data_IF_957549913789
#
_entry.id   IF_957549913789
#
_cell.length_a   1.000
_cell.length_b   1.000
_cell.length_c   1.000
_cell.angle_alpha   90.00
_cell.angle_beta   90.00
_cell.angle_gamma   90.00
#
_symmetry.space_group_name_H-M   'P 1'
#
loop_
_entity.id
_entity.type
_entity.pdbx_description
1 polymer ?
#
# COMPACT_ATOMS: atom_id res chain seq x y z
N UNK A 1 3.31 -10.84 -8.89
CA UNK A 1 4.84 -10.16 -9.23
C UNK A 1 4.80 -9.33 -8.14
N UNK A 2 6.31 -9.41 -7.43
CA UNK A 2 6.68 -8.41 -6.30
C UNK A 2 7.52 -7.36 -7.12
N UNK A 3 6.70 -5.99 -6.25
CA UNK A 3 7.11 -4.78 -7.13
C UNK A 3 8.40 -4.43 -5.44
N UNK A 4 8.61 -2.94 -6.24
CA UNK A 4 9.20 -2.13 -5.49
C UNK A 4 8.23 -1.22 -5.29
N UNK A 5 8.02 -0.42 -4.53
CA UNK A 5 7.35 0.76 -4.16
C UNK A 5 7.91 1.48 -4.01
N UNK A 6 7.75 3.28 -4.40
CA UNK A 6 8.23 4.46 -4.53
C UNK A 6 7.77 5.11 -4.17
N UNK A 7 7.69 6.53 -3.56
CA UNK A 7 7.04 7.66 -3.29
C UNK A 7 8.00 9.08 -3.73
N UNK A 8 7.55 10.02 -4.19
CA UNK A 8 8.49 11.04 -4.05
C UNK A 8 7.41 12.15 -3.38
N UNK A 9 7.98 12.71 -2.22
CA UNK A 9 7.39 13.56 -1.81
C UNK A 9 7.51 15.29 -2.50
N UNK A 10 8.37 15.30 -3.63
CA UNK A 10 8.69 16.43 -4.62
C UNK A 10 7.94 16.38 -5.33
N UNK A 11 6.89 15.08 -6.05
CA UNK A 11 5.77 15.03 -7.23
C UNK A 11 4.77 14.41 -6.85
N UNK A 12 4.50 14.29 -5.38
CA UNK A 12 3.48 13.65 -5.03
C UNK A 12 2.87 12.64 -5.78
N UNK A 13 3.65 12.12 -6.23
CA UNK A 13 3.71 10.78 -7.04
C UNK A 13 4.06 9.34 -5.98
N UNK A 14 3.35 8.75 -6.44
CA UNK A 14 3.96 7.08 -6.22
C UNK A 14 4.45 6.37 -7.75
N UNK A 15 5.59 5.54 -7.73
CA UNK A 15 5.78 4.75 -8.55
C UNK A 15 5.87 3.50 -8.40
N UNK A 16 5.41 2.48 -9.28
CA UNK A 16 5.38 0.58 -8.73
C UNK A 16 6.30 0.09 -9.74
N UNK A 17 7.27 0.07 -9.27
CA UNK A 17 8.67 -0.46 -10.77
C UNK A 17 8.75 -1.83 -10.04
N UNK A 18 9.78 -2.66 -11.44
CA UNK A 18 10.36 -3.93 -10.83
C UNK A 18 11.15 -4.17 -9.93
N UNK A 19 11.48 -4.98 -8.89
CA UNK A 19 12.40 -4.66 -7.95
C UNK A 19 13.42 -4.59 -8.30
N UNK A 20 14.40 -5.03 -9.78
CA UNK A 20 15.31 -4.43 -10.19
C UNK A 20 15.85 -3.19 -11.54
N UNK A 21 14.80 -2.76 -11.08
CA UNK A 21 14.55 -1.38 -11.88
C UNK A 21 15.62 -0.24 -11.20
N UNK A 22 15.98 0.91 -11.72
CA UNK A 22 16.93 2.29 -11.10
C UNK A 22 15.76 3.04 -10.29
N UNK A 23 16.06 3.16 -9.34
CA UNK A 23 15.10 4.61 -8.55
C UNK A 23 15.51 5.64 -9.52
N UNK A 24 14.52 6.36 -9.95
CA UNK A 24 14.75 8.24 -10.23
C UNK A 24 15.09 8.96 -8.97
N UNK A 25 16.18 8.87 -8.48
CA UNK A 25 16.16 9.73 -7.46
C UNK A 25 15.97 11.14 -7.86
N UNK A 26 16.79 11.63 -9.22
CA UNK A 26 16.49 12.78 -9.58
C UNK A 26 15.00 13.62 -9.47
N UNK A 27 13.99 12.52 -9.76
CA UNK A 27 12.59 13.00 -9.42
C UNK A 27 12.40 13.27 -7.76
N UNK A 28 13.01 12.99 -7.25
CA UNK A 28 12.87 12.22 -5.32
C UNK A 28 12.01 11.75 -5.19
N UNK A 29 12.33 10.16 -5.79
CA UNK A 29 11.61 9.11 -5.50
C UNK A 29 12.47 8.26 -4.34
N UNK A 30 11.70 7.98 -3.46
CA UNK A 30 12.62 7.26 -2.30
C UNK A 30 11.81 5.80 -2.39
N UNK A 31 12.14 4.75 -2.08
CA UNK A 31 11.98 3.33 -2.17
C UNK A 31 10.86 3.06 -0.36
N UNK A 32 9.72 3.27 -0.38
CA UNK A 32 8.86 3.16 0.60
C UNK A 32 8.60 1.46 1.08
N UNK A 33 8.55 0.47 -0.16
CA UNK A 33 8.42 -0.92 0.46
C UNK A 33 8.98 -1.57 -0.75
N UNK A 34 10.04 -2.58 -0.11
CA UNK A 34 10.67 -3.74 -1.29
C UNK A 34 9.27 -5.10 -1.28
N UNK A 35 9.98 -5.60 -2.74
CA UNK A 35 9.02 -6.72 -2.32
C UNK A 35 7.18 -7.07 -2.21
N UNK A 36 6.29 -6.11 -2.52
CA UNK A 36 5.34 -6.07 -1.86
C UNK A 36 4.74 -6.33 -2.98
N UNK A 37 3.46 -7.37 -2.93
CA UNK A 37 2.13 -7.64 -4.30
C UNK A 37 2.03 -6.67 -4.49
N UNK A 38 1.83 -6.83 -6.15
CA UNK A 38 1.19 -5.41 -6.74
C UNK A 38 -0.08 -4.87 -6.87
N UNK A 39 -0.97 -5.92 -6.09
CA UNK A 39 -2.12 -5.99 -6.06
C UNK A 39 -2.27 -5.30 -4.61
N UNK A 40 -1.47 -5.21 -3.69
CA UNK A 40 -1.56 -4.81 -2.07
C UNK A 40 -0.93 -3.21 -2.35
N UNK A 41 0.03 -2.93 -3.42
CA UNK A 41 0.86 -1.69 -3.62
C UNK A 41 -0.60 -0.96 -4.18
N UNK A 42 -1.22 -1.37 -5.16
CA UNK A 42 -2.29 -0.72 -6.21
C UNK A 42 -3.56 -0.32 -4.89
N UNK A 43 -3.77 -0.86 -3.90
CA UNK A 43 -4.93 -0.71 -2.95
C UNK A 43 -4.26 0.14 -1.71
N UNK A 44 -2.65 0.20 -1.74
CA UNK A 44 -2.38 1.12 -0.66
C UNK A 44 -2.25 2.51 -1.55
N UNK A 45 -1.72 2.29 -2.79
CA UNK A 45 -2.06 3.57 -3.61
C UNK A 45 -3.33 4.68 -3.77
N UNK A 46 -4.35 3.32 -3.99
CA UNK A 46 -5.35 3.80 -4.49
C UNK A 46 -6.44 4.99 -2.81
N UNK A 47 -5.83 3.65 -1.80
CA UNK A 47 -6.44 4.46 -0.59
C UNK A 47 -5.55 5.55 -0.20
N UNK A 48 -4.61 5.76 -0.46
CA UNK A 48 -3.95 7.03 -0.58
C UNK A 48 -4.49 8.11 -1.39
N UNK A 49 -4.78 8.16 -2.23
CA UNK A 49 -5.43 8.83 -3.24
C UNK A 49 -6.54 9.06 -2.70
N UNK A 50 -7.18 8.29 -2.26
CA UNK A 50 -8.77 8.80 -2.11
C UNK A 50 -8.64 9.74 -0.47
N UNK A 51 -7.29 9.09 0.84
CA UNK A 51 -7.38 9.99 2.09
C UNK A 51 -6.42 11.64 1.65
N UNK A 52 -5.92 12.01 0.16
CA UNK A 52 -5.19 12.93 0.02
C UNK A 52 -5.58 13.19 -1.38
N UNK A 53 -6.06 13.23 -1.77
CA UNK A 53 -6.80 13.95 -3.39
C UNK A 53 -6.02 14.80 -4.14
N UNK A 54 -5.02 16.01 -3.01
CA UNK A 54 -4.49 16.37 -3.75
C UNK A 54 -3.20 16.42 -4.22
N UNK A 55 -2.65 14.95 -4.01
CA UNK A 55 -1.35 13.91 -4.56
C UNK A 55 -1.37 14.44 -5.82
N UNK A 56 -3.02 14.47 -6.70
CA UNK A 56 -2.94 14.07 -8.23
C UNK A 56 -3.07 15.50 -8.40
N UNK A 57 -3.29 16.35 -7.87
CA UNK A 57 -3.75 17.74 -8.41
C UNK A 57 -2.54 18.99 -8.58
N UNK A 58 -1.31 18.73 -8.60
CA UNK A 58 0.09 19.19 -8.68
C UNK A 58 -0.31 20.64 -7.79
N UNK A 59 -1.08 21.27 -7.44
CA UNK A 59 -1.24 22.20 -6.25
C UNK A 59 -0.24 22.43 -6.09
N UNK A 60 0.75 23.74 -5.59
CA UNK A 60 1.83 23.96 -4.77
C UNK A 60 1.70 23.52 -3.29
N UNK A 61 0.82 22.65 -2.66
CA UNK A 61 0.88 22.80 -1.48
C UNK A 61 2.10 21.26 -0.84
N UNK A 62 2.79 21.24 0.05
CA UNK A 62 3.07 20.23 0.27
C UNK A 62 2.84 19.22 0.43
N UNK A 63 2.96 18.15 -0.26
CA UNK A 63 2.67 17.01 -0.34
C UNK A 63 3.34 16.44 1.35
N UNK A 64 2.65 15.38 1.37
CA UNK A 64 3.29 14.11 2.60
C UNK A 64 4.28 14.02 2.57
N UNK A 65 5.03 14.25 3.96
CA UNK A 65 6.39 13.87 4.00
C UNK A 65 6.92 12.66 3.82
N UNK A 66 7.71 11.66 3.26
CA UNK A 66 8.35 10.60 3.24
C UNK A 66 8.20 9.71 4.60
N UNK A 67 8.32 10.00 5.95
CA UNK A 67 8.10 9.39 7.23
C UNK A 67 6.39 9.10 7.01
N UNK A 68 6.06 10.30 6.91
CA UNK A 68 4.37 10.29 7.20
C UNK A 68 3.70 9.15 6.40
N UNK A 69 4.24 8.74 5.02
CA UNK A 69 3.80 8.25 4.11
C UNK A 69 4.61 6.35 4.64
N UNK A 70 5.34 6.28 5.40
CA UNK A 70 5.89 4.97 6.10
C UNK A 70 4.67 4.65 7.14
N UNK A 71 4.22 6.06 7.74
CA UNK A 71 3.49 5.44 9.01
C UNK A 71 2.19 5.29 8.50
N UNK A 72 1.50 5.70 7.30
CA UNK A 72 0.57 5.39 6.45
C UNK A 72 0.26 4.26 5.73
N UNK A 73 1.85 3.48 5.48
CA UNK A 73 2.03 1.98 4.72
C UNK A 73 1.91 1.38 5.81
N UNK A 74 2.73 1.39 7.08
CA UNK A 74 2.51 0.55 8.02
C UNK A 74 0.94 0.05 9.05
N UNK A 75 -0.09 1.61 9.08
CA UNK A 75 -1.10 1.00 9.21
C UNK A 75 -1.93 0.45 8.26
N UNK A 76 -1.67 0.55 6.95
CA UNK A 76 -2.39 -0.30 6.03
C UNK A 76 -1.74 -1.44 6.14
N UNK A 77 -1.02 -2.33 6.26
CA UNK A 77 -0.21 -3.17 6.51
C UNK A 77 -1.15 -3.49 7.75
N UNK A 78 -0.81 -3.04 9.01
CA UNK A 78 -1.61 -3.33 10.37
C UNK A 78 -3.19 -4.11 9.65
N UNK A 79 -3.78 -3.06 8.94
CA UNK A 79 -5.33 -3.34 8.72
C UNK A 79 -5.30 -4.62 7.84
N UNK A 80 -4.70 -4.32 6.68
CA UNK A 80 -4.80 -5.53 5.75
C UNK A 80 -4.64 -7.38 6.61
N UNK A 81 -3.49 -7.18 7.92
CA UNK A 81 -3.44 -8.52 8.46
C UNK A 81 -4.93 -8.70 9.53
N UNK A 82 -5.45 -7.74 9.93
CA UNK A 82 -6.34 -8.11 10.78
C UNK A 82 -7.40 -8.50 10.37
N UNK A 83 -7.53 -7.94 8.70
CA UNK A 83 -9.13 -8.38 7.81
C UNK A 83 -8.67 -9.59 7.35
N UNK A 84 -7.26 -9.82 7.41
CA UNK A 84 -7.26 -11.50 6.60
C UNK A 84 -7.49 -12.38 7.95
N UNK A 85 -6.87 -12.62 9.16
CA UNK A 85 -7.31 -12.75 10.02
C UNK A 85 -8.85 -12.96 10.38
N UNK A 86 -9.40 -12.01 10.46
CA UNK A 86 -10.80 -12.25 10.51
C UNK A 86 -11.62 -12.86 9.12
N UNK A 87 -10.66 -12.84 7.86
CA UNK A 87 -11.43 -13.98 6.86
C UNK A 87 -11.67 -15.46 7.23
N UNK A 88 -10.27 -15.37 8.02
CA UNK A 88 -10.15 -17.31 8.09
C UNK A 88 -10.85 -17.08 9.54
N UNK A 89 -10.77 -16.46 10.20
CA UNK A 89 -12.05 -16.91 11.01
C UNK A 89 -13.34 -17.37 10.72
N UNK A 90 -13.86 -16.60 10.26
CA UNK A 90 -15.05 -16.88 9.72
C UNK A 90 -15.04 -17.73 8.55
N UNK A 91 -14.30 -18.10 7.68
CA UNK A 91 -13.82 -18.87 7.36
C UNK A 91 -14.35 -20.16 7.55
N UNK A 92 -12.75 -20.47 8.81
CA UNK A 92 -13.18 -21.68 9.84
C UNK A 92 -14.45 -21.91 10.18
N UNK A 93 -14.65 -21.01 10.82
CA UNK A 93 -16.13 -20.69 11.73
C UNK A 93 -17.50 -21.84 10.88
N UNK A 94 -17.28 -21.32 9.58
CA UNK A 94 -18.51 -21.60 8.66
C UNK A 94 -18.02 -23.22 8.33
N UNK A 95 -16.70 -23.51 8.07
CA UNK A 95 -16.85 -24.91 7.76
C UNK A 95 -16.95 -26.02 8.74
N UNK A 96 -16.77 -25.84 9.69
CA UNK A 96 -16.68 -26.66 11.37
C UNK A 96 -18.41 -26.78 10.92
N UNK A 97 -19.07 -25.53 11.11
CA UNK A 97 -20.25 -25.51 10.98
C UNK A 97 -20.94 -26.90 9.81
N UNK A 98 -20.58 -26.98 8.62
CA UNK A 98 -20.72 -27.36 7.18
C UNK A 98 -20.27 -29.02 7.92
N UNK A 99 -19.12 -29.41 8.25
CA UNK A 99 -18.65 -30.66 9.14
C UNK A 99 -19.79 -31.74 9.83
N UNK A 100 -20.21 -30.59 10.64
CA UNK A 100 -20.91 -31.01 11.95
C UNK A 100 -22.24 -31.36 11.64
N UNK A 101 -23.10 -30.77 10.11
CA UNK A 101 -23.89 -30.88 10.06
C UNK A 101 -24.47 -32.27 8.95
N UNK A 102 -23.38 -32.92 8.82
CA UNK A 102 -23.03 -34.19 7.84
C UNK A 102 -22.73 -35.58 9.24
#
# INVERSE_FOLDING_TARGET
MNIRLEYSQTEGKFNLTEAMDQVDTAKGYKTLGCFVATEKAIRFTDAIHSKYPKLSSGTGQSFPSFSKMKDELYQFLVEDIKLLAEHMDRTYKRRVQLLNQL
#
